data_IF_488877193676
#
_entry.id   IF_488877193676
#
_cell.length_a   1.000
_cell.length_b   1.000
_cell.length_c   1.000
_cell.angle_alpha   90.00
_cell.angle_beta   90.00
_cell.angle_gamma   90.00
#
_symmetry.space_group_name_H-M   'P 1'
#
loop_
_entity.id
_entity.type
_entity.pdbx_description
1 polymer ?
#
# COMPACT_ATOMS: atom_id res chain seq x y z
N UNK A 1 26.73 -29.40 -8.87
CA UNK A 1 26.14 -29.55 -8.25
C UNK A 1 25.91 -28.80 -6.92
N UNK A 2 24.95 -27.89 -6.92
CA UNK A 2 24.99 -26.82 -5.95
C UNK A 2 24.39 -27.95 -5.03
N UNK A 3 25.35 -27.63 -3.97
CA UNK A 3 24.59 -27.64 -2.31
C UNK A 3 22.99 -27.50 -2.38
N UNK A 4 22.49 -27.95 -1.71
CA UNK A 4 20.99 -27.70 -1.70
C UNK A 4 20.81 -26.89 -0.58
N UNK A 5 20.97 -26.15 -0.11
CA UNK A 5 20.67 -25.53 1.34
C UNK A 5 19.54 -25.99 1.68
N UNK A 6 19.50 -26.75 2.82
CA UNK A 6 19.08 -26.68 3.81
C UNK A 6 17.43 -25.73 4.23
N UNK A 7 16.38 -26.13 3.71
CA UNK A 7 16.18 -24.54 4.25
C UNK A 7 14.98 -24.96 5.16
N UNK A 8 14.87 -24.21 6.67
CA UNK A 8 13.46 -24.44 7.38
C UNK A 8 12.58 -23.93 6.68
N UNK A 9 11.14 -24.57 7.09
CA UNK A 9 9.87 -24.16 6.48
C UNK A 9 8.90 -23.87 7.85
N UNK A 10 7.85 -23.30 7.91
CA UNK A 10 6.82 -23.01 8.27
C UNK A 10 5.35 -22.95 7.44
N UNK A 11 4.18 -23.63 8.04
CA UNK A 11 3.05 -24.06 7.67
C UNK A 11 1.85 -23.19 8.25
N UNK A 12 1.22 -22.18 7.32
CA UNK A 12 -0.07 -21.39 7.73
C UNK A 12 -1.33 -22.26 6.65
N UNK A 13 -2.44 -21.60 7.30
CA UNK A 13 -3.64 -22.37 6.51
C UNK A 13 -3.32 -20.61 5.24
N UNK A 14 -2.88 -19.92 5.77
CA UNK A 14 -2.92 -18.48 4.55
C UNK A 14 -1.88 -17.74 4.82
N UNK A 15 -1.15 -17.33 3.64
CA UNK A 15 0.37 -16.77 3.67
C UNK A 15 0.01 -15.35 2.62
N UNK A 16 0.22 -14.29 2.81
CA UNK A 16 -0.34 -12.75 2.50
C UNK A 16 1.19 -12.16 2.03
N UNK A 17 1.35 -11.91 0.85
CA UNK A 17 2.78 -11.10 0.01
C UNK A 17 2.35 -10.04 0.07
N UNK A 18 2.63 -8.68 0.96
CA UNK A 18 2.48 -7.77 1.45
C UNK A 18 1.62 -7.27 2.23
N UNK A 19 2.17 -6.11 3.24
CA UNK A 19 1.67 -5.21 4.02
C UNK A 19 1.70 -4.06 3.62
N UNK A 20 0.70 -3.85 2.46
CA UNK A 20 0.08 -2.43 1.91
C UNK A 20 -1.10 -2.96 2.81
N UNK A 21 -2.27 -1.61 2.13
CA UNK A 21 -3.53 -1.54 2.23
C UNK A 21 -4.53 -2.84 2.34
N UNK A 22 -4.14 -3.69 0.75
CA UNK A 22 -4.56 -4.82 0.41
C UNK A 22 -4.28 -6.19 1.08
N UNK A 23 -3.69 -6.41 1.38
CA UNK A 23 -2.91 -7.35 2.53
C UNK A 23 -3.46 -7.49 3.64
N UNK A 24 -3.17 -6.06 4.61
CA UNK A 24 -3.74 -6.29 5.70
C UNK A 24 -5.02 -5.92 5.78
N UNK A 25 -5.96 -5.73 5.14
CA UNK A 25 -7.27 -5.48 5.34
C UNK A 25 -7.80 -7.05 5.31
N UNK A 26 -7.43 -8.11 4.31
CA UNK A 26 -7.36 -9.20 4.08
C UNK A 26 -7.03 -9.81 5.26
N UNK A 27 -6.33 -9.88 5.73
CA UNK A 27 -5.73 -10.35 6.88
C UNK A 27 -6.89 -10.28 8.23
N UNK A 28 -7.14 -8.97 8.04
CA UNK A 28 -8.01 -8.80 9.43
C UNK A 28 -9.20 -9.19 9.12
N UNK A 29 -10.00 -8.95 7.73
CA UNK A 29 -11.05 -9.46 7.36
C UNK A 29 -11.20 -11.30 7.78
N UNK A 30 -10.41 -11.92 7.41
CA UNK A 30 -10.10 -13.17 7.69
C UNK A 30 -9.93 -13.88 8.94
N UNK A 31 -9.30 -12.92 9.55
CA UNK A 31 -9.71 -13.56 11.19
C UNK A 31 -10.48 -13.06 11.58
N UNK A 32 -11.17 -11.79 11.47
CA UNK A 32 -12.36 -11.42 11.99
C UNK A 32 -13.16 -12.40 11.45
N UNK A 33 -13.77 -12.92 10.39
CA UNK A 33 -14.21 -14.26 10.46
C UNK A 33 -14.57 -15.47 11.06
N UNK A 34 -12.55 -16.04 10.94
CA UNK A 34 -12.50 -16.86 11.76
C UNK A 34 -13.18 -16.74 13.36
N UNK A 35 -12.88 -16.11 14.02
CA UNK A 35 -12.72 -15.86 15.50
C UNK A 35 -14.35 -15.78 15.76
N UNK A 36 -15.30 -14.96 14.70
CA UNK A 36 -16.59 -14.84 14.68
C UNK A 36 -17.44 -16.15 14.86
N UNK A 37 -16.59 -17.36 13.81
CA UNK A 37 -17.27 -18.81 13.80
C UNK A 37 -16.54 -19.63 14.31
N UNK A 38 -15.74 -19.13 15.49
CA UNK A 38 -14.57 -20.12 16.02
C UNK A 38 -13.60 -21.05 15.33
N UNK A 39 -13.57 -20.50 13.96
CA UNK A 39 -12.41 -21.29 13.54
C UNK A 39 -11.08 -21.18 13.71
N UNK A 40 -10.34 -22.28 14.04
CA UNK A 40 -8.73 -21.92 14.35
C UNK A 40 -8.41 -21.60 12.51
N UNK A 41 -7.68 -20.47 12.64
CA UNK A 41 -6.81 -20.02 11.22
C UNK A 41 -5.40 -19.67 11.71
N UNK A 42 -4.44 -19.88 10.85
CA UNK A 42 -3.04 -19.57 11.03
C UNK A 42 -2.99 -18.48 9.53
N UNK A 43 -2.69 -17.69 10.20
CA UNK A 43 -2.44 -16.61 8.44
C UNK A 43 -1.32 -15.63 8.85
N UNK A 44 -0.29 -15.37 8.11
CA UNK A 44 1.04 -14.32 8.20
C UNK A 44 0.50 -13.35 6.57
N UNK A 45 1.33 -12.47 7.37
CA UNK A 45 1.40 -11.67 6.40
C UNK A 45 3.13 -11.27 6.27
N UNK A 46 3.93 -11.31 5.21
CA UNK A 46 5.14 -11.11 4.66
C UNK A 46 5.49 -9.59 4.21
N UNK A 47 5.99 -8.86 4.54
CA UNK A 47 6.77 -7.69 4.14
C UNK A 47 8.43 -6.95 3.72
N UNK A 48 8.66 -6.61 2.74
CA UNK A 48 9.61 -6.69 2.17
C UNK A 48 10.60 -5.23 2.55
N UNK A 49 9.71 -4.42 3.43
CA UNK A 49 10.20 -3.23 4.56
C UNK A 49 10.76 -3.60 5.15
N UNK A 50 11.67 -2.90 5.98
CA UNK A 50 11.97 -3.60 7.64
C UNK A 50 10.81 -3.07 8.41
N UNK A 51 10.50 -2.29 8.24
CA UNK A 51 8.84 -2.35 8.93
C UNK A 51 7.91 -2.27 8.24
N UNK A 52 6.61 -2.04 8.45
CA UNK A 52 5.20 -2.11 7.66
C UNK A 52 5.39 -0.68 7.80
N UNK A 53 4.86 0.06 6.44
CA UNK A 53 4.62 0.97 5.30
C UNK A 53 6.00 2.13 5.35
N UNK A 54 7.04 1.49 5.39
CA UNK A 54 8.11 1.96 5.45
C UNK A 54 8.35 2.49 3.89
N UNK A 55 7.68 1.93 2.46
CA UNK A 55 7.99 1.90 1.50
C UNK A 55 6.97 2.71 0.70
N UNK A 56 5.95 2.91 2.00
CA UNK A 56 4.76 3.40 1.54
C UNK A 56 4.99 5.28 1.90
N UNK A 57 5.12 6.23 0.58
CA UNK A 57 5.26 7.25 0.73
C UNK A 57 3.83 7.86 0.18
N UNK A 58 3.27 8.23 1.00
CA UNK A 58 1.76 8.85 0.62
C UNK A 58 1.31 10.06 1.15
N UNK A 59 0.80 11.11 0.30
CA UNK A 59 -0.06 11.78 0.61
C UNK A 59 -1.27 11.37 -0.19
N UNK A 60 -2.78 11.33 0.68
CA UNK A 60 -4.07 10.26 -0.15
C UNK A 60 -4.81 11.63 0.65
N UNK A 61 -5.82 11.14 0.04
CA UNK A 61 -6.89 12.06 0.62
C UNK A 61 -8.17 10.70 0.67
N UNK A 62 -8.48 10.41 1.88
CA UNK A 62 -9.29 8.78 2.26
C UNK A 62 -10.49 9.04 2.65
N UNK A 63 -11.47 8.67 1.59
CA UNK A 63 -12.79 7.96 1.68
C UNK A 63 -13.11 6.77 3.15
N UNK A 64 -13.24 7.17 4.18
CA UNK A 64 -13.16 6.01 5.46
C UNK A 64 -14.13 4.77 5.27
N UNK A 65 -14.96 4.76 4.41
CA UNK A 65 -15.98 3.78 4.34
C UNK A 65 -15.33 2.22 4.21
N UNK A 66 -14.59 2.07 3.77
CA UNK A 66 -13.66 0.72 3.61
C UNK A 66 -13.44 0.53 4.72
N UNK A 67 -12.87 1.53 5.73
CA UNK A 67 -12.38 1.25 7.05
C UNK A 67 -13.36 1.21 7.93
N UNK A 68 -14.24 2.02 7.82
CA UNK A 68 -15.50 1.69 8.40
C UNK A 68 -16.51 0.40 8.61
N UNK A 69 -16.53 -0.09 7.64
CA UNK A 69 -17.26 -1.45 7.31
C UNK A 69 -15.84 -2.64 7.98
N UNK A 70 -14.55 -2.48 7.94
CA UNK A 70 -13.92 -3.37 8.50
C UNK A 70 -13.76 -2.95 9.65
N UNK A 71 -13.73 -2.07 10.60
CA UNK A 71 -13.51 -1.79 11.63
C UNK A 71 -15.08 -0.31 11.96
N UNK A 72 -15.62 -1.03 12.76
CA UNK A 72 -16.86 0.19 12.78
C UNK A 72 -16.78 1.31 14.02
N UNK A 73 -15.44 0.96 14.90
CA UNK A 73 -15.08 1.42 15.92
C UNK A 73 -13.56 2.16 15.68
N UNK A 74 -13.10 2.24 14.32
CA UNK A 74 -12.33 2.60 14.05
C UNK A 74 -11.43 4.35 14.85
N UNK A 75 -12.58 4.84 14.88
CA UNK A 75 -12.03 5.63 15.53
C UNK A 75 -11.47 5.56 17.30
N UNK A 76 -12.60 5.42 17.91
CA UNK A 76 -12.16 4.61 19.05
C UNK A 76 -11.19 3.65 19.11
N UNK A 77 -10.44 3.08 18.27
CA UNK A 77 -9.43 2.50 17.90
C UNK A 77 -7.78 3.32 17.80
N UNK A 78 -8.31 4.34 17.49
CA UNK A 78 -7.27 5.50 17.48
C UNK A 78 -6.50 4.60 15.99
N UNK A 79 -7.45 4.99 15.11
CA UNK A 79 -7.20 4.99 13.55
C UNK A 79 -6.60 6.45 13.18
N UNK A 80 -5.56 6.59 12.29
CA UNK A 80 -4.66 7.93 12.35
C UNK A 80 -5.49 8.39 10.99
N UNK A 81 -6.44 8.66 11.20
CA UNK A 81 -7.06 10.03 10.58
C UNK A 81 -8.05 10.69 10.90
N UNK A 82 -6.83 11.75 11.45
CA UNK A 82 -6.70 13.05 12.50
C UNK A 82 -7.16 14.21 11.34
N UNK A 83 -6.31 14.19 10.32
CA UNK A 83 -6.78 15.73 9.42
C UNK A 83 -8.13 15.59 8.55
N UNK A 84 -8.99 16.31 8.60
CA UNK A 84 -10.51 16.23 7.98
C UNK A 84 -9.85 16.93 6.82
N UNK A 85 -10.54 16.64 5.66
CA UNK A 85 -10.36 17.47 4.10
C UNK A 85 -11.61 18.68 4.59
N UNK A 86 -10.90 19.83 4.57
CA UNK A 86 -11.95 20.89 5.40
C UNK A 86 -11.77 22.32 3.65
N UNK A 87 -10.84 21.97 3.03
CA UNK A 87 -10.83 23.14 1.78
C UNK A 87 -10.59 22.10 0.45
N UNK A 88 -10.84 21.80 -0.48
CA UNK A 88 -10.32 21.64 -2.30
C UNK A 88 -10.39 22.60 -2.69
N UNK A 89 -9.32 22.78 -3.82
CA UNK A 89 -9.02 23.52 -4.48
C UNK A 89 -8.63 23.16 -5.55
N UNK A 90 -9.15 23.55 -7.10
CA UNK A 90 -9.14 22.94 -8.38
C UNK A 90 -7.99 24.16 -9.54
N UNK A 91 -6.17 23.87 -9.62
CA UNK A 91 -6.30 24.59 -10.07
C UNK A 91 -5.23 24.26 -11.71
N UNK A 92 -5.52 25.34 -13.01
CA UNK A 92 -4.88 24.95 -13.87
C UNK A 92 -3.42 25.70 -14.06
N UNK A 93 -2.05 25.42 -13.91
CA UNK A 93 -0.88 25.88 -14.05
C UNK A 93 -0.92 26.43 -15.52
N UNK A 94 -0.38 27.64 -15.62
CA UNK A 94 -0.20 28.52 -17.46
C UNK A 94 1.29 27.95 -17.32
N UNK A 95 2.15 28.29 -16.53
CA UNK A 95 3.14 28.44 -16.78
C UNK A 95 3.85 28.22 -15.37
N UNK A 96 5.17 28.04 -14.99
CA UNK A 96 5.83 28.13 -13.42
C UNK A 96 5.42 29.36 -12.06
N UNK A 97 4.61 30.55 -12.84
CA UNK A 97 4.64 31.91 -12.45
C UNK A 97 3.17 31.97 -11.93
N UNK A 98 2.84 30.95 -12.88
CA UNK A 98 0.91 31.49 -12.90
C UNK A 98 -0.08 29.95 -12.88
N UNK A 99 -1.02 30.72 -11.71
CA UNK A 99 -1.94 29.75 -11.73
C UNK A 99 -3.30 30.17 -11.84
N UNK A 100 -3.78 29.68 -12.61
CA UNK A 100 -5.41 29.79 -12.34
C UNK A 100 -6.53 28.87 -11.44
N UNK A 101 -7.00 29.72 -10.63
CA UNK A 101 -8.50 28.74 -9.62
C UNK A 101 -9.17 28.76 -10.54
N UNK A 102 -9.88 27.23 -10.44
CA UNK A 102 -11.31 27.03 -11.40
C UNK A 102 -11.94 27.60 -10.31
N UNK A 103 -12.84 27.74 -10.22
CA UNK A 103 -14.15 28.37 -9.73
C UNK A 103 -15.23 26.57 -9.12
N UNK A 104 -15.47 26.62 -8.14
CA UNK A 104 -15.96 24.71 -7.64
C UNK A 104 -17.08 25.15 -8.32
N UNK A 105 -17.77 25.71 -8.88
CA UNK A 105 -19.20 25.36 -9.43
C UNK A 105 -19.04 25.00 -10.65
N UNK A 106 -17.69 24.88 -11.23
CA UNK A 106 -17.07 24.20 -12.78
C UNK A 106 -16.66 22.91 -12.62
N UNK A 107 -16.29 22.93 -11.25
CA UNK A 107 -15.64 21.42 -10.82
C UNK A 107 -16.66 20.39 -10.77
N UNK A 108 -16.47 19.31 -11.73
CA UNK A 108 -17.49 17.71 -11.29
C UNK A 108 -17.26 17.56 -9.90
N UNK A 109 -18.91 17.14 -9.65
CA UNK A 109 -19.16 16.69 -7.72
C UNK A 109 -18.61 15.59 -7.44
N UNK A 110 -17.74 14.44 -8.61
CA UNK A 110 -16.49 13.39 -8.53
C UNK A 110 -15.35 13.99 -7.83
N UNK A 111 -14.80 15.21 -8.26
CA UNK A 111 -13.92 15.66 -8.15
C UNK A 111 -13.62 16.61 -7.07
N UNK A 112 -14.72 16.40 -6.25
CA UNK A 112 -14.67 16.92 -4.92
C UNK A 112 -14.27 16.44 -3.70
N UNK A 113 -13.17 16.46 -3.06
CA UNK A 113 -12.59 16.85 -1.61
C UNK A 113 -13.41 16.70 -0.32
N UNK A 114 -14.50 17.57 -0.64
CA UNK A 114 -15.27 18.23 0.49
C UNK A 114 -16.86 17.74 0.05
N UNK A 115 -17.93 17.86 1.73
CA UNK A 115 -18.88 18.10 1.14
C UNK A 115 -19.95 17.01 1.05
N UNK A 116 -19.42 15.33 1.09
CA UNK A 116 -19.77 14.51 0.47
C UNK A 116 -20.91 14.03 1.92
N UNK A 117 -20.98 12.57 1.68
CA UNK A 117 -21.42 11.99 2.60
C UNK A 117 -20.76 11.82 3.70
N UNK A 118 -19.81 11.20 4.25
CA UNK A 118 -18.16 11.27 4.51
C UNK A 118 -17.54 12.32 4.42
N UNK A 119 -17.39 12.30 5.89
CA UNK A 119 -15.70 13.19 5.88
C UNK A 119 -14.49 12.23 5.14
N UNK A 120 -13.59 12.94 4.57
CA UNK A 120 -12.46 12.35 3.90
C UNK A 120 -11.41 12.97 4.62
N UNK A 121 -10.18 12.44 5.04
CA UNK A 121 -9.07 12.70 5.51
C UNK A 121 -8.11 13.07 4.42
N UNK A 122 -7.09 13.78 5.06
CA UNK A 122 -5.48 13.47 4.80
C UNK A 122 -4.70 13.04 5.25
N UNK A 123 -4.57 11.97 4.79
CA UNK A 123 -3.66 10.79 5.55
C UNK A 123 -2.66 10.62 4.65
N UNK A 124 -1.50 9.71 6.05
CA UNK A 124 -0.64 9.25 5.26
C UNK A 124 -1.27 7.36 5.73
N UNK A 125 -0.59 7.02 4.26
CA UNK A 125 -1.06 5.82 4.27
C UNK A 125 -0.31 4.65 4.63
N UNK A 126 1.18 5.44 4.68
CA UNK A 126 1.83 4.70 5.78
C UNK A 126 1.61 4.63 7.00
N UNK A 127 1.40 4.95 7.60
CA UNK A 127 0.81 5.19 9.07
C UNK A 127 -0.81 4.74 9.37
N UNK A 128 -1.68 4.17 7.90
CA UNK A 128 -2.35 3.52 8.07
C UNK A 128 -2.45 2.16 8.10
N UNK A 129 -1.04 2.05 7.75
CA UNK A 129 -0.83 0.55 7.25
C UNK A 129 -0.52 0.03 8.62
N UNK A 130 0.52 0.98 9.59
CA UNK A 130 1.46 0.75 10.81
C UNK A 130 0.16 0.16 11.88
N UNK A 131 -0.80 0.98 11.79
CA UNK A 131 -1.88 0.81 12.76
C UNK A 131 -2.85 -0.47 12.00
N UNK A 132 -3.08 -0.66 10.92
CA UNK A 132 -3.96 -2.26 10.25
C UNK A 132 -2.86 -3.20 10.99
N UNK A 133 -1.57 -2.97 10.62
CA UNK A 133 -0.85 -4.69 11.12
C UNK A 133 -0.78 -4.62 12.37
N UNK A 134 -1.09 -3.32 13.41
CA UNK A 134 -1.24 -3.26 14.93
C UNK A 134 -2.24 -4.66 15.09
N UNK A 135 -4.03 -4.21 14.84
CA UNK A 135 -5.00 -4.40 14.20
C UNK A 135 -5.27 -6.24 14.05
N UNK A 136 -4.35 -6.02 12.88
CA UNK A 136 -4.10 -7.49 12.31
C UNK A 136 -3.73 -8.68 13.48
N UNK A 137 -2.34 -8.17 13.92
CA UNK A 137 -1.95 -8.56 15.15
C UNK A 137 -2.60 -8.83 16.21
N UNK A 138 -3.66 -7.96 17.22
CA UNK A 138 -4.27 -8.21 17.86
C UNK A 138 -5.06 -9.36 17.76
N UNK A 139 -5.96 -9.39 16.29
CA UNK A 139 -6.83 -10.83 16.26
C UNK A 139 -6.25 -11.67 16.12
N UNK A 140 -4.38 -12.41 15.82
CA UNK A 140 -4.05 -13.12 16.13
C UNK A 140 -3.41 -13.55 14.21
N UNK A 141 -3.06 -12.31 13.66
CA UNK A 141 -1.72 -12.55 12.53
C UNK A 141 -0.90 -12.31 12.60
N UNK A 142 0.07 -13.35 12.36
CA UNK A 142 1.94 -12.84 12.30
C UNK A 142 2.60 -11.84 11.49
N UNK A 143 2.36 -10.79 11.68
CA UNK A 143 3.46 -10.03 10.95
C UNK A 143 4.84 -10.07 10.31
N UNK A 144 5.41 -9.98 9.40
CA UNK A 144 6.72 -10.67 9.27
C UNK A 144 7.88 -9.15 8.57
N UNK A 145 7.70 -8.11 9.04
CA UNK A 145 8.43 -7.00 8.13
C UNK A 145 10.23 -7.51 7.97
N UNK A 146 10.83 -7.31 7.19
CA UNK A 146 11.84 -7.89 6.32
C UNK A 146 12.39 -8.71 5.73
N UNK A 147 10.97 -9.52 5.78
CA UNK A 147 10.98 -10.82 5.08
C UNK A 147 10.16 -10.57 3.33
N UNK A 148 11.19 -10.77 2.67
CA UNK A 148 11.28 -10.09 1.09
C UNK A 148 10.82 -11.67 0.41
N UNK A 149 9.62 -12.04 -0.15
CA UNK A 149 9.04 -13.03 -0.97
C UNK A 149 9.61 -13.21 -2.03
N UNK A 150 10.58 -14.22 -2.46
CA UNK A 150 11.72 -14.08 -3.98
C UNK A 150 11.41 -14.90 -4.52
N UNK A 151 10.35 -16.44 -4.54
CA UNK A 151 9.68 -17.14 -5.06
C UNK A 151 8.40 -17.23 -4.53
N UNK A 152 7.77 -18.25 -5.84
CA UNK A 152 6.65 -19.27 -5.40
C UNK A 152 7.32 -20.17 -5.74
N UNK A 153 6.23 -20.77 -4.37
CA UNK A 153 6.47 -22.38 -4.33
C UNK A 153 5.46 -23.18 -5.29
N UNK A 154 5.79 -24.27 -6.02
CA UNK A 154 4.61 -24.71 -6.27
C UNK A 154 4.99 -25.91 -6.52
N UNK A 155 3.87 -27.23 -6.50
CA UNK A 155 3.71 -28.59 -6.58
C UNK A 155 4.50 -29.13 -8.04
N UNK A 156 4.74 -30.62 -8.28
CA UNK A 156 4.68 -31.06 -9.62
C UNK A 156 3.75 -30.82 -10.31
N UNK A 157 2.64 -30.42 -9.96
CA UNK A 157 1.31 -30.35 -10.79
C UNK A 157 1.11 -29.08 -11.17
N UNK A 158 1.95 -28.08 -10.55
CA UNK A 158 2.18 -26.67 -10.82
C UNK A 158 1.19 -25.85 -9.87
N UNK A 159 0.57 -26.47 -8.87
CA UNK A 159 -0.25 -25.96 -7.86
C UNK A 159 0.60 -25.23 -6.60
N UNK A 160 0.29 -23.95 -6.63
CA UNK A 160 0.91 -22.86 -5.38
C UNK A 160 0.50 -23.56 -4.41
N UNK A 161 2.12 -23.59 -3.40
CA UNK A 161 1.94 -24.37 -2.05
C UNK A 161 2.30 -23.47 -1.10
N UNK A 162 2.96 -21.85 -1.32
CA UNK A 162 3.37 -21.02 -0.31
C UNK A 162 4.41 -19.80 -1.17
N UNK A 163 5.38 -19.60 -0.91
CA UNK A 163 6.53 -18.51 -1.06
C UNK A 163 8.00 -18.98 -0.65
N UNK A 164 9.11 -18.76 -0.98
CA UNK A 164 10.23 -18.91 -0.58
C UNK A 164 10.82 -17.41 -0.09
N UNK A 165 11.02 -17.07 1.13
CA UNK A 165 11.72 -15.83 1.64
C UNK A 165 12.82 -16.24 1.06
N UNK A 166 13.65 -14.52 0.74
CA UNK A 166 15.36 -14.68 0.03
C UNK A 166 16.41 -14.79 1.09
N UNK A 167 17.38 -15.25 0.80
CA UNK A 167 18.28 -15.26 1.69
C UNK A 167 18.80 -13.92 2.19
N UNK A 168 19.17 -13.74 3.37
CA UNK A 168 19.50 -12.59 3.92
C UNK A 168 21.06 -12.60 4.08
N UNK A 169 22.06 -11.60 3.91
CA UNK A 169 22.98 -11.07 4.27
C UNK A 169 23.64 -11.32 2.87
N UNK A 170 23.04 -10.98 2.18
CA UNK A 170 23.90 -11.47 0.82
C UNK A 170 24.31 -10.25 0.01
N UNK A 171 25.74 -10.23 -0.58
CA UNK A 171 26.26 -9.40 -1.37
C UNK A 171 25.24 -9.17 -2.55
N UNK A 172 25.89 -8.03 -3.44
CA UNK A 172 25.11 -7.65 -4.94
C UNK A 172 25.49 -9.04 -5.75
N UNK A 173 26.68 -9.74 -5.57
CA UNK A 173 27.13 -10.58 -6.23
C UNK A 173 26.52 -12.18 -6.07
N UNK A 174 26.00 -12.16 -5.01
CA UNK A 174 24.98 -13.38 -4.61
C UNK A 174 25.88 -14.10 -3.23
N UNK A 175 27.45 -13.53 -2.94
CA UNK A 175 28.34 -14.00 -2.28
C UNK A 175 27.70 -14.01 -0.72
N UNK A 176 27.93 -14.86 0.45
CA UNK A 176 26.85 -14.45 1.77
C UNK A 176 28.32 -13.71 2.67
N UNK A 177 27.50 -12.70 3.48
CA UNK A 177 28.37 -11.54 4.14
C UNK A 177 28.66 -12.43 5.59
N UNK A 178 29.31 -11.69 6.34
CA UNK A 178 28.71 -12.19 8.12
C UNK A 178 27.29 -11.67 8.17
N UNK A 179 26.71 -12.38 8.90
CA UNK A 179 25.21 -12.80 9.44
C UNK A 179 24.34 -12.85 7.96
N UNK A 180 25.08 -14.05 6.83
CA UNK A 180 24.61 -14.53 6.32
C UNK A 180 23.27 -15.77 7.27
N UNK A 181 21.87 -15.62 6.66
CA UNK A 181 21.26 -16.10 6.77
C UNK A 181 20.25 -17.01 5.58
N UNK A 182 20.23 -18.42 5.58
CA UNK A 182 19.13 -19.06 4.56
C UNK A 182 18.05 -18.28 4.63
N UNK A 183 17.18 -18.34 3.78
CA UNK A 183 16.00 -18.08 3.44
C UNK A 183 15.04 -18.98 3.84
N UNK A 184 13.50 -19.09 4.44
CA UNK A 184 13.08 -20.14 4.57
C UNK A 184 11.43 -19.92 3.39
N UNK A 185 11.20 -21.45 3.74
CA UNK A 185 9.76 -21.67 2.98
C UNK A 185 8.80 -21.15 4.09
N UNK A 186 7.37 -20.63 3.31
CA UNK A 186 6.33 -20.58 3.77
C UNK A 186 5.11 -21.25 3.09
N UNK A 187 4.92 -22.41 3.87
CA UNK A 187 4.02 -23.01 2.86
C UNK A 187 2.35 -22.58 3.43
N UNK A 188 1.57 -22.66 2.32
CA UNK A 188 0.38 -22.43 2.75
C UNK A 188 -0.88 -23.05 1.65
N UNK A 189 -2.01 -23.43 2.49
CA UNK A 189 -3.35 -23.75 1.55
C UNK A 189 -3.56 -23.17 0.80
N UNK A 190 -3.60 -21.52 0.80
CA UNK A 190 -3.42 -20.42 0.11
C UNK A 190 -2.42 -19.08 0.29
N UNK A 191 -2.42 -18.44 -0.84
CA UNK A 191 -1.61 -17.75 -0.90
C UNK A 191 -1.76 -16.44 -1.67
N UNK A 192 -2.27 -15.44 -1.19
CA UNK A 192 -2.71 -13.64 -1.60
C UNK A 192 -1.42 -12.77 -1.44
N UNK A 193 -1.45 -12.29 -3.28
CA UNK A 193 -0.11 -11.27 -3.78
C UNK A 193 -1.12 -10.35 -3.79
N UNK A 194 -0.99 -9.71 -2.40
CA UNK A 194 -1.05 -8.25 -2.54
C UNK A 194 0.03 -7.31 -2.50
N UNK A 195 1.28 -7.39 -3.65
CA UNK A 195 2.47 -6.98 -3.81
C UNK A 195 2.22 -5.33 -4.54
N UNK A 196 1.12 -4.79 -4.40
CA UNK A 196 0.99 -3.89 -5.55
C UNK A 196 0.85 -3.50 -6.82
N UNK A 197 0.77 -2.84 -7.58
CA UNK A 197 0.50 -2.40 -9.33
C UNK A 197 1.90 -3.35 -9.71
N UNK A 198 3.25 -3.43 -9.30
CA UNK A 198 4.17 -4.18 -10.29
C UNK A 198 4.81 -5.49 -9.50
N UNK A 199 4.05 -5.77 -8.50
CA UNK A 199 4.55 -7.39 -7.55
C UNK A 199 5.28 -7.74 -8.55
N UNK A 200 6.12 -8.66 -8.37
CA UNK A 200 7.26 -9.32 -9.29
C UNK A 200 7.06 -10.50 -8.94
N UNK A 201 6.24 -11.62 -7.94
CA UNK A 201 6.34 -12.56 -7.90
C UNK A 201 4.49 -12.53 -8.97
N UNK A 202 3.80 -11.19 -8.91
CA UNK A 202 2.51 -11.11 -9.71
C UNK A 202 2.87 -11.59 -11.45
N UNK A 203 3.97 -10.53 -11.48
CA UNK A 203 4.60 -11.15 -13.00
C UNK A 203 4.86 -12.67 -13.27
N UNK A 204 5.76 -13.21 -12.43
CA UNK A 204 5.42 -14.34 -12.77
C UNK A 204 4.14 -15.32 -12.68
N UNK A 205 3.62 -15.16 -11.75
CA UNK A 205 2.07 -15.83 -11.53
C UNK A 205 1.10 -15.35 -13.43
N UNK A 206 0.77 -13.96 -13.64
CA UNK A 206 0.70 -13.62 -14.40
C UNK A 206 0.90 -14.62 -16.02
N UNK A 207 2.30 -14.59 -16.31
CA UNK A 207 2.79 -15.26 -16.96
C UNK A 207 2.94 -16.73 -17.41
N UNK A 208 2.48 -17.41 -15.97
CA UNK A 208 2.40 -18.62 -16.00
C UNK A 208 1.24 -19.60 -16.33
N UNK A 209 0.42 -18.77 -15.56
CA UNK A 209 -1.45 -19.21 -15.73
C UNK A 209 -1.91 -17.93 -16.94
N UNK A 210 -0.98 -17.23 -17.57
CA UNK A 210 -1.90 -16.33 -18.48
C UNK A 210 -3.35 -15.63 -18.04
N UNK A 211 -2.70 -14.96 -17.20
CA UNK A 211 -3.70 -14.44 -16.64
C UNK A 211 -3.91 -12.77 -17.31
N UNK A 212 -3.53 -12.27 -17.67
CA UNK A 212 -3.88 -11.14 -18.96
C UNK A 212 -4.36 -12.13 -20.66
N UNK A 213 -4.38 -12.81 -20.50
CA UNK A 213 -4.93 -13.25 -21.75
C UNK A 213 -6.60 -12.83 -22.10
N UNK A 214 -6.65 -12.22 -23.20
CA UNK A 214 -7.89 -11.07 -23.72
C UNK A 214 -8.55 -10.24 -22.75
N UNK A 215 -7.31 -9.76 -22.06
CA UNK A 215 -7.47 -8.31 -21.55
C UNK A 215 -6.96 -7.27 -22.04
N UNK A 216 -7.37 -5.91 -21.56
CA UNK A 216 -6.45 -4.71 -21.83
C UNK A 216 -5.20 -4.74 -21.29
N UNK A 217 -4.33 -3.87 -21.80
CA UNK A 217 -3.37 -3.66 -21.13
C UNK A 217 -3.29 -2.72 -20.17
N UNK A 218 -2.20 -3.79 -19.19
CA UNK A 218 -1.98 -2.25 -17.87
C UNK A 218 -1.38 -0.90 -18.31
N UNK A 219 -2.01 0.02 -17.76
CA UNK A 219 -1.69 0.80 -17.71
C UNK A 219 -0.61 1.82 -16.90
N UNK A 220 -0.12 1.94 -16.61
CA UNK A 220 1.30 2.86 -15.60
C UNK A 220 1.71 4.10 -15.44
N UNK A 221 1.18 4.42 -14.32
CA UNK A 221 1.83 6.15 -14.20
C UNK A 221 2.78 6.54 -13.39
N UNK A 222 3.54 7.41 -13.81
CA UNK A 222 4.94 7.19 -13.08
C UNK A 222 4.59 8.94 -11.97
N UNK A 223 4.65 8.76 -10.67
CA UNK A 223 4.52 9.88 -9.94
C UNK A 223 5.70 10.08 -9.32
N UNK A 224 6.31 11.25 -9.15
CA UNK A 224 6.94 11.98 -8.24
C UNK A 224 6.23 12.36 -7.14
N UNK A 225 6.74 12.16 -5.46
CA UNK A 225 6.09 13.03 -4.75
C UNK A 225 7.43 13.17 -3.22
N UNK A 226 6.87 14.17 -2.54
CA UNK A 226 7.89 14.80 -1.26
C UNK A 226 6.94 15.15 -0.38
N UNK A 227 7.39 14.86 0.86
CA UNK A 227 6.63 15.21 2.29
C UNK A 227 7.48 16.40 2.42
N UNK A 228 7.27 17.81 2.81
CA UNK A 228 8.08 18.91 3.44
C UNK A 228 7.09 19.04 4.72
N UNK A 229 8.20 19.92 5.86
CA UNK A 229 7.70 20.34 6.71
C UNK A 229 7.73 21.65 6.85
N UNK A 230 6.87 22.57 7.02
CA UNK A 230 6.66 23.38 6.26
C UNK A 230 6.55 24.60 7.73
N UNK A 231 6.97 25.89 8.17
CA UNK A 231 5.92 26.93 9.22
C UNK A 231 4.74 26.90 9.44
N UNK A 232 4.43 26.71 10.80
CA UNK A 232 3.19 26.57 11.37
C UNK A 232 2.10 27.55 10.80
N UNK A 233 2.79 28.92 10.67
CA UNK A 233 2.05 30.12 10.07
C UNK A 233 1.57 29.85 8.19
N UNK A 234 2.31 28.90 7.87
CA UNK A 234 1.97 28.44 6.88
C UNK A 234 0.85 27.20 6.17
N UNK A 235 0.98 26.80 7.10
CA UNK A 235 0.29 25.58 7.49
C UNK A 235 -1.39 24.95 7.70
N UNK A 236 -2.01 24.70 6.57
CA UNK A 236 -3.55 25.01 6.53
C UNK A 236 -4.33 23.41 6.45
N UNK A 237 -4.52 23.29 8.04
CA UNK A 237 -4.69 21.33 8.08
C UNK A 237 -5.66 20.94 7.44
N UNK A 238 -5.76 19.69 6.67
CA UNK A 238 -7.39 19.35 5.70
C UNK A 238 -7.17 20.44 3.82
N UNK A 239 -6.51 20.97 4.08
CA UNK A 239 -6.56 22.38 2.84
C UNK A 239 -5.95 21.31 1.78
N UNK A 240 -6.52 20.64 0.74
CA UNK A 240 -6.59 20.06 -0.57
C UNK A 240 -6.58 20.68 -1.92
N UNK A 241 -4.87 20.66 -2.49
CA UNK A 241 -5.35 21.67 -3.76
C UNK A 241 -4.83 20.11 -4.91
N UNK A 242 -5.53 20.11 -5.71
CA UNK A 242 -5.25 19.69 -7.32
C UNK A 242 -5.02 20.41 -8.21
N UNK A 243 -4.27 19.77 -9.40
CA UNK A 243 -4.58 20.87 -10.79
C UNK A 243 -3.88 20.11 -11.70
N UNK A 244 -3.69 20.69 -13.05
CA UNK A 244 -3.39 19.90 -14.49
C UNK A 244 -2.32 21.07 -15.03
N UNK A 245 -1.81 20.85 -16.01
CA UNK A 245 -1.10 21.96 -17.19
C UNK A 245 0.24 22.01 -16.48
N UNK A 246 0.72 22.85 -16.94
CA UNK A 246 2.38 22.85 -16.46
C UNK A 246 2.83 22.01 -15.58
N UNK A 247 4.12 21.23 -15.62
CA UNK A 247 5.06 21.22 -16.36
C UNK A 247 4.37 20.49 -17.91
N UNK A 248 3.11 19.31 -17.73
CA UNK A 248 2.94 18.98 -18.31
C UNK A 248 2.66 19.34 -20.21
N UNK A 249 2.79 18.50 -21.34
CA UNK A 249 2.74 18.92 -22.04
C UNK A 249 0.88 18.52 -22.70
N UNK A 250 0.66 19.28 -23.45
CA UNK A 250 -1.52 19.33 -23.73
C UNK A 250 -1.84 17.56 -24.35
N UNK A 251 -0.53 16.93 -24.69
CA UNK A 251 -0.75 15.82 -24.99
C UNK A 251 -1.02 14.52 -24.05
N UNK A 252 -0.25 14.74 -22.51
CA UNK A 252 0.85 14.31 -21.58
C UNK A 252 -0.55 14.41 -20.44
N UNK A 253 -1.05 13.08 -20.50
CA UNK A 253 -2.35 12.94 -19.18
C UNK A 253 -1.49 13.04 -17.77
N UNK A 254 -2.10 13.47 -17.05
CA UNK A 254 -1.21 14.01 -15.62
C UNK A 254 -1.93 15.08 -14.54
N UNK A 255 -1.30 15.34 -13.77
CA UNK A 255 -2.06 16.00 -13.07
C UNK A 255 -0.87 16.43 -11.57
N UNK A 256 -1.07 17.79 -10.69
CA UNK A 256 -0.44 17.74 -9.68
C UNK A 256 -1.23 17.99 -7.99
N UNK A 257 -0.48 17.74 -6.91
CA UNK A 257 -1.54 17.51 -5.95
C UNK A 257 -0.36 18.78 -4.78
N UNK A 258 -1.42 19.11 -3.76
CA UNK A 258 -0.12 19.55 -2.58
C UNK A 258 -1.24 19.70 -1.46
N UNK A 259 -0.98 18.90 -0.50
CA UNK A 259 -2.28 18.32 0.45
C UNK A 259 -1.50 18.81 1.58
N UNK A 260 -2.22 19.51 2.75
CA UNK A 260 -1.72 19.31 4.10
C UNK A 260 -2.04 18.55 5.06
N UNK A 261 -1.13 17.81 5.59
CA UNK A 261 -1.34 16.91 6.07
C UNK A 261 -1.64 17.13 7.62
N UNK A 262 -1.41 16.47 8.95
CA UNK A 262 -0.62 16.28 10.21
C UNK A 262 0.77 16.49 10.01
N UNK A 263 1.04 17.85 11.47
CA UNK A 263 2.27 17.90 12.00
C UNK A 263 2.92 18.91 11.43
N UNK A 264 2.16 20.09 10.57
CA UNK A 264 3.01 20.83 9.78
C UNK A 264 3.28 20.36 7.99
N UNK A 265 3.02 19.08 7.84
CA UNK A 265 3.89 18.55 6.66
C UNK A 265 2.37 18.83 5.86
N UNK A 266 3.52 19.26 4.35
CA UNK A 266 2.70 18.86 3.34
C UNK A 266 3.28 18.23 2.07
N UNK A 267 2.16 17.51 1.26
CA UNK A 267 2.42 16.18 0.71
C UNK A 267 2.27 16.76 -0.95
N UNK A 268 3.27 16.79 -1.55
CA UNK A 268 3.41 17.67 -3.02
C UNK A 268 3.25 16.40 -3.66
N UNK A 269 2.94 16.07 -4.98
CA UNK A 269 3.13 15.49 -6.09
C UNK A 269 2.81 15.84 -7.48
N UNK A 270 3.87 15.31 -8.39
CA UNK A 270 3.47 14.74 -10.09
C UNK A 270 2.78 14.16 -10.29
N UNK A 271 2.12 13.62 -11.26
CA UNK A 271 1.63 12.23 -11.90
C UNK A 271 1.50 12.89 -13.19
#
# INVERSE_FOLDING_TARGET
MSEQVERDSMDFDVVIVGAGPSGLSAACRLMQQANESGQELSVCVVEKGSEVGAHILSGAVLEPRALQELFPDWQERGAPLTTPATRDELYLLKDAKKAQKLPNALVPKSMHNTGGELTRYVISAGNLCRWLAEQAEELGVEVFPGFAAQEVIHDADGTVRGILIGDMGVSADGTPKDGYMPGMELRAKYTLFAEGARGHLGKGLISRFQLDEGKDPQHYCIGLKELWDIPAEKHEPGLVLHGSGWPLAKDTHGGWFLYHAENNQVVVGLI
#
